data_IF_086218296580
#
_entry.id   IF_086218296580
#
_cell.length_a   1.000
_cell.length_b   1.000
_cell.length_c   1.000
_cell.angle_alpha   90.00
_cell.angle_beta   90.00
_cell.angle_gamma   90.00
#
_symmetry.space_group_name_H-M   'P 1'
#
loop_
_entity.id
_entity.type
_entity.pdbx_description
1 polymer ?
#
# COMPACT_ATOMS: atom_id res chain seq x y z
N UNK A 1 -8.50 -2.79 18.44
CA UNK A 1 -8.53 -2.29 17.46
C UNK A 1 -7.65 -1.23 17.39
N UNK A 2 -6.19 -1.96 17.21
CA UNK A 2 -4.61 -1.80 17.51
C UNK A 2 -3.77 -2.60 17.06
N UNK A 3 -3.52 -2.10 15.57
CA UNK A 3 -2.65 -3.28 15.05
C UNK A 3 -1.87 -2.46 13.79
N UNK A 4 -2.13 -1.21 13.42
CA UNK A 4 -1.35 -0.73 12.35
C UNK A 4 -0.56 0.41 12.84
N UNK A 5 -0.23 0.22 13.85
CA UNK A 5 1.05 0.82 14.46
C UNK A 5 2.48 -0.08 14.72
N UNK A 6 2.18 -1.62 14.28
CA UNK A 6 3.39 -2.54 14.46
C UNK A 6 3.81 -3.65 13.50
N UNK A 7 4.09 -2.81 12.67
CA UNK A 7 4.63 -3.21 11.24
C UNK A 7 6.01 -3.18 11.64
N UNK A 8 7.31 -4.22 12.25
CA UNK A 8 8.14 -4.06 12.21
C UNK A 8 8.56 -4.03 11.34
N UNK A 9 9.89 -3.26 11.05
CA UNK A 9 10.14 -2.95 9.68
C UNK A 9 11.35 -4.65 8.81
N UNK A 10 10.30 -5.16 8.50
CA UNK A 10 11.49 -6.17 7.68
C UNK A 10 12.08 -5.06 6.74
N UNK A 11 13.65 -4.93 6.70
CA UNK A 11 14.15 -4.07 6.33
C UNK A 11 14.99 -4.69 4.85
N UNK A 12 13.86 -4.73 3.99
CA UNK A 12 14.28 -5.12 2.57
C UNK A 12 13.41 -4.61 1.40
N UNK A 13 12.29 -3.50 1.72
CA UNK A 13 11.12 -3.25 1.06
C UNK A 13 12.17 -1.42 0.54
N UNK A 14 12.19 -1.50 -0.74
CA UNK A 14 13.01 -0.01 -1.04
C UNK A 14 12.29 1.52 -0.82
N UNK A 15 11.15 1.40 -0.60
CA UNK A 15 10.20 2.14 0.29
C UNK A 15 9.46 2.21 0.91
N UNK A 16 8.89 2.36 1.87
CA UNK A 16 7.93 2.39 3.20
C UNK A 16 7.16 3.99 3.53
N UNK A 17 6.06 3.75 4.15
CA UNK A 17 5.39 5.04 4.87
C UNK A 17 5.13 4.49 5.87
N UNK A 18 5.80 4.73 7.47
CA UNK A 18 4.34 4.55 8.25
C UNK A 18 3.54 6.11 8.59
N UNK A 19 2.33 5.05 9.20
CA UNK A 19 1.36 5.72 9.19
C UNK A 19 0.78 5.49 10.24
N UNK A 20 0.15 6.75 11.04
CA UNK A 20 -0.78 6.56 12.52
C UNK A 20 -1.96 6.62 11.63
N UNK A 21 -3.19 5.72 12.29
CA UNK A 21 -4.30 4.87 12.06
C UNK A 21 -4.86 6.39 12.00
N UNK A 22 -5.72 6.67 11.43
CA UNK A 22 -6.41 8.27 11.66
C UNK A 22 -7.96 7.19 12.06
N UNK A 23 -8.35 6.96 10.84
CA UNK A 23 -10.18 6.20 10.90
C UNK A 23 -10.42 5.10 9.62
N UNK A 24 -10.96 4.21 10.42
CA UNK A 24 -11.89 3.36 9.30
C UNK A 24 -13.09 3.66 8.78
N UNK A 25 -13.50 3.50 8.06
CA UNK A 25 -14.71 4.07 7.23
C UNK A 25 -15.00 2.62 6.45
N UNK A 26 -16.02 2.41 7.06
CA UNK A 26 -16.78 1.21 6.76
C UNK A 26 -17.94 1.51 5.29
N UNK A 27 -17.14 1.11 3.47
CA UNK A 27 -18.05 1.29 2.73
C UNK A 27 -18.90 0.34 2.32
N UNK A 28 -20.51 0.65 2.00
CA UNK A 28 -21.23 -0.59 1.18
C UNK A 28 -20.90 0.15 0.19
N UNK A 29 -20.51 -0.62 -0.75
CA UNK A 29 -20.31 -0.66 -2.35
C UNK A 29 -21.28 -0.43 -3.04
N UNK A 30 -21.36 0.81 -4.04
CA UNK A 30 -22.63 1.27 -4.53
C UNK A 30 -22.50 -0.20 -5.34
N UNK A 31 -23.63 -1.34 -5.83
CA UNK A 31 -23.36 -1.96 -6.39
C UNK A 31 -25.74 -2.64 -6.65
N UNK A 32 -26.07 -2.27 -7.24
CA UNK A 32 -27.44 -2.97 -7.41
C UNK A 32 -27.40 -4.81 -7.32
N UNK A 33 -26.51 -5.37 -7.06
CA UNK A 33 -26.76 -6.82 -7.37
C UNK A 33 -26.24 -7.51 -5.33
N UNK A 34 -27.57 -7.93 -4.84
CA UNK A 34 -27.11 -8.51 -3.72
C UNK A 34 -26.36 -9.87 -4.18
N UNK A 35 -25.11 -9.99 -3.24
CA UNK A 35 -25.01 -9.78 -1.97
C UNK A 35 -24.10 -8.32 -1.84
N UNK A 36 -24.53 -7.11 -1.36
CA UNK A 36 -23.18 -6.13 -1.35
C UNK A 36 -22.48 -6.34 -0.49
N UNK A 37 -21.30 -6.43 -1.16
CA UNK A 37 -20.00 -6.48 -0.01
C UNK A 37 -19.58 -5.13 0.53
N UNK A 38 -19.37 -5.40 1.77
CA UNK A 38 -19.13 -4.09 2.99
C UNK A 38 -17.17 -4.39 2.53
N UNK A 39 -16.91 -3.36 2.70
CA UNK A 39 -15.33 -3.56 2.90
C UNK A 39 -15.06 -2.52 3.79
N UNK A 40 -13.86 -2.38 4.99
CA UNK A 40 -13.50 -1.92 5.26
C UNK A 40 -12.41 -0.38 4.56
N UNK A 41 -11.99 0.48 4.76
CA UNK A 41 -11.29 1.22 4.54
C UNK A 41 -10.67 2.02 5.36
N UNK A 42 -9.13 1.78 5.85
CA UNK A 42 -8.53 2.32 6.64
C UNK A 42 -7.57 3.14 5.90
N UNK A 43 -7.58 4.45 6.93
CA UNK A 43 -7.15 5.77 6.57
C UNK A 43 -6.21 6.18 7.83
N UNK A 44 -4.82 6.21 7.52
CA UNK A 44 -4.05 6.61 7.75
C UNK A 44 -3.43 7.86 7.59
N UNK A 45 -2.59 8.71 8.41
CA UNK A 45 -1.91 9.82 8.35
C UNK A 45 -0.53 9.56 7.89
N UNK A 46 0.09 9.76 7.37
CA UNK A 46 1.75 9.63 6.83
C UNK A 46 2.68 10.25 7.65
N UNK A 47 3.18 9.95 8.58
CA UNK A 47 4.49 10.59 9.30
C UNK A 47 5.50 10.48 9.10
N UNK A 48 6.19 9.55 8.79
CA UNK A 48 7.33 9.22 8.21
C UNK A 48 7.63 8.46 7.35
N UNK A 49 8.45 9.16 5.98
CA UNK A 49 8.76 8.14 4.74
C UNK A 49 10.04 7.61 4.57
N UNK A 50 10.41 6.14 4.68
CA UNK A 50 11.72 5.35 4.30
C UNK A 50 12.11 5.03 2.77
N UNK A 51 13.27 5.72 2.43
CA UNK A 51 13.73 5.49 1.26
C UNK A 51 15.10 4.65 1.40
N UNK A 52 15.01 3.19 -0.05
CA UNK A 52 16.28 3.49 -0.56
C UNK A 52 17.41 4.59 -0.94
N UNK A 53 18.43 4.48 -0.42
CA UNK A 53 19.69 5.94 -0.75
C UNK A 53 19.22 6.20 -2.76
N UNK A 54 19.13 4.54 -3.40
CA UNK A 54 19.08 5.05 -4.74
C UNK A 54 18.24 5.25 -5.42
N UNK A 55 16.93 5.12 -4.97
CA UNK A 55 15.48 4.68 -5.66
C UNK A 55 15.39 6.39 -5.93
N UNK A 56 15.27 7.32 -5.42
CA UNK A 56 14.95 8.73 -6.07
C UNK A 56 15.84 9.21 -7.32
N UNK A 57 15.06 9.16 -8.27
CA UNK A 57 15.47 10.24 -9.25
C UNK A 57 14.65 11.19 -9.53
N UNK A 58 15.29 12.57 -9.44
CA UNK A 58 14.86 13.78 -9.67
C UNK A 58 13.57 14.23 -8.40
N UNK A 59 13.64 13.49 -7.23
CA UNK A 59 12.61 13.24 -6.25
C UNK A 59 11.62 12.36 -6.25
N UNK A 60 11.63 12.18 -7.64
CA UNK A 60 10.80 10.83 -7.85
C UNK A 60 11.16 9.90 -7.44
N UNK A 61 9.71 9.01 -7.02
CA UNK A 61 10.05 7.51 -6.84
C UNK A 61 10.47 6.50 -8.51
N UNK A 62 11.36 6.33 -8.37
CA UNK A 62 11.88 5.80 -9.71
C UNK A 62 11.32 4.03 -9.70
N UNK A 63 10.45 3.73 -11.02
CA UNK A 63 9.96 2.63 -11.15
C UNK A 63 11.06 1.27 -11.78
N UNK A 64 11.75 1.09 -11.76
CA UNK A 64 12.58 0.26 -12.32
C UNK A 64 13.92 0.42 -11.19
N UNK A 65 14.03 1.03 -10.42
CA UNK A 65 15.05 0.87 -9.05
C UNK A 65 13.99 0.14 -8.12
N UNK A 66 12.76 0.78 -7.83
CA UNK A 66 11.56 0.25 -6.69
C UNK A 66 11.26 -1.25 -7.24
N UNK A 67 11.09 -1.83 -8.27
CA UNK A 67 10.25 -2.73 -9.08
C UNK A 67 9.26 -3.25 -8.41
N UNK A 68 8.15 -2.37 -7.97
CA UNK A 68 7.11 -2.29 -7.49
C UNK A 68 6.27 -3.76 -8.27
N UNK A 69 5.56 -4.35 -7.52
CA UNK A 69 5.05 -6.13 -8.20
C UNK A 69 3.41 -4.93 -8.19
N UNK A 70 2.86 -5.12 -9.24
CA UNK A 70 1.87 -4.57 -9.31
C UNK A 70 0.72 -6.27 -9.09
N UNK A 71 -0.05 -6.06 -8.86
CA UNK A 71 -1.16 -7.36 -8.65
C UNK A 71 -2.09 -6.92 -9.54
N UNK A 72 -2.63 -7.77 -10.84
CA UNK A 72 -3.83 -7.89 -11.77
C UNK A 72 -4.75 -9.18 -11.45
N UNK A 73 -5.75 -9.25 -10.75
CA UNK A 73 -6.67 -9.65 -10.30
C UNK A 73 -6.18 -10.62 -9.43
N UNK A 74 -7.21 -11.85 -9.21
CA UNK A 74 -7.18 -12.64 -7.83
C UNK A 74 -5.31 -13.33 -7.61
N UNK A 75 -4.98 -13.82 -8.60
CA UNK A 75 -3.92 -14.74 -8.79
C UNK A 75 -2.16 -14.33 -9.57
N UNK A 76 -2.66 -13.20 -10.85
CA UNK A 76 -1.24 -12.96 -11.55
C UNK A 76 -0.86 -11.93 -10.80
N UNK A 77 0.33 -12.43 -9.80
CA UNK A 77 1.63 -11.88 -10.43
C UNK A 77 2.30 -10.78 -11.65
N UNK A 78 2.40 -9.65 -12.10
CA UNK A 78 2.96 -9.53 -13.20
C UNK A 78 4.39 -8.73 -12.60
N UNK A 79 4.95 -9.35 -12.60
CA UNK A 79 6.22 -9.15 -12.60
C UNK A 79 7.06 -8.43 -13.90
N UNK A 80 6.24 -7.03 -14.09
CA UNK A 80 6.71 -5.92 -15.02
C UNK A 80 8.09 -5.95 -15.54
N UNK A 81 8.94 -6.94 -15.54
CA UNK A 81 10.18 -6.52 -16.11
C UNK A 81 10.60 -7.78 -16.85
N UNK A 82 10.36 -8.02 -18.24
CA UNK A 82 11.35 -8.68 -19.04
C UNK A 82 11.19 -7.52 -20.20
#
# INVERSE_FOLDING_TARGET
MDDFDQTGSTGTDPAKFECVYHTTCTLLLPGNVPPVASVDVAIGRVVAVYNADDVLTDRILGVQETQPIALCGLQDRFGCYQ
#
